data_IF_108823174024
#
_entry.id   IF_108823174024
#
_cell.length_a   1.000
_cell.length_b   1.000
_cell.length_c   1.000
_cell.angle_alpha   90.00
_cell.angle_beta   90.00
_cell.angle_gamma   90.00
#
_symmetry.space_group_name_H-M   'P 1'
#
loop_
_entity.id
_entity.type
_entity.pdbx_description
1 polymer ?
#
# COMPACT_ATOMS: atom_id res chain seq x y z
N UNK A 1 15.60 -70.78 31.06
CA UNK A 1 14.77 -70.42 29.09
C UNK A 1 15.39 -68.97 29.36
N UNK A 2 16.08 -68.67 28.36
CA UNK A 2 17.00 -67.65 27.71
C UNK A 2 15.80 -66.67 26.90
N UNK A 3 15.43 -65.32 26.86
CA UNK A 3 15.18 -64.24 25.92
C UNK A 3 14.47 -62.93 26.37
N UNK A 4 15.06 -62.07 26.36
CA UNK A 4 15.26 -61.75 25.29
C UNK A 4 15.57 -59.61 25.86
N UNK A 5 17.00 -59.49 25.85
CA UNK A 5 17.68 -58.41 25.71
C UNK A 5 17.14 -57.76 24.49
N UNK A 6 16.53 -56.31 24.67
CA UNK A 6 16.39 -55.11 23.54
C UNK A 6 17.16 -54.26 23.91
N UNK A 7 18.29 -53.67 23.04
CA UNK A 7 18.64 -52.57 22.72
C UNK A 7 18.01 -51.66 22.00
N UNK A 8 18.01 -50.20 22.39
CA UNK A 8 17.77 -49.63 21.89
C UNK A 8 18.37 -48.84 20.59
N UNK A 9 17.38 -48.00 19.48
CA UNK A 9 18.22 -46.98 19.20
C UNK A 9 17.37 -45.52 19.99
N UNK A 10 18.69 -45.15 19.91
CA UNK A 10 19.39 -43.51 19.45
C UNK A 10 18.98 -43.28 18.16
N UNK A 11 18.06 -41.79 18.10
CA UNK A 11 18.26 -40.34 17.21
C UNK A 11 16.75 -41.23 16.06
N UNK A 12 16.29 -39.93 15.85
CA UNK A 12 16.75 -38.77 14.96
C UNK A 12 15.30 -37.78 15.59
N UNK A 13 15.92 -36.24 15.92
CA UNK A 13 15.50 -35.14 15.31
C UNK A 13 14.95 -35.30 14.27
N UNK A 14 13.10 -34.24 14.16
CA UNK A 14 12.91 -33.47 12.98
C UNK A 14 11.40 -33.19 13.26
N UNK A 15 10.76 -32.50 14.41
CA UNK A 15 9.68 -31.62 14.39
C UNK A 15 10.38 -30.50 13.15
N UNK A 16 10.22 -31.23 11.59
CA UNK A 16 9.94 -30.24 11.05
C UNK A 16 8.78 -29.26 10.93
N UNK A 17 8.69 -28.45 11.89
CA UNK A 17 8.01 -27.02 11.57
C UNK A 17 8.46 -26.75 10.22
N UNK A 18 7.19 -26.44 9.57
CA UNK A 18 7.47 -26.18 8.08
C UNK A 18 7.83 -24.82 7.77
N UNK A 19 9.50 -24.34 8.44
CA UNK A 19 9.87 -23.21 7.94
C UNK A 19 10.34 -23.40 6.37
N UNK A 20 8.96 -23.64 5.60
CA UNK A 20 9.40 -23.74 3.96
C UNK A 20 8.64 -22.94 3.23
N UNK A 21 8.31 -21.78 3.65
CA UNK A 21 7.79 -20.48 3.11
C UNK A 21 9.12 -19.38 2.85
N UNK A 22 9.55 -19.94 1.84
CA UNK A 22 10.89 -19.05 1.79
C UNK A 22 11.04 -17.62 1.74
N UNK A 23 11.63 -16.75 3.02
CA UNK A 23 11.80 -15.13 3.32
C UNK A 23 12.41 -14.93 1.98
N UNK A 24 11.67 -14.48 0.98
CA UNK A 24 11.89 -13.64 -0.11
C UNK A 24 12.56 -12.82 0.17
N UNK A 25 13.08 -12.20 1.24
CA UNK A 25 13.82 -11.07 1.64
C UNK A 25 14.75 -11.23 2.43
N UNK A 26 16.52 -10.89 2.17
CA UNK A 26 16.93 -10.97 3.50
C UNK A 26 16.59 -10.41 4.64
N UNK A 27 16.78 -10.85 5.98
CA UNK A 27 16.86 -10.56 7.35
C UNK A 27 16.53 -9.17 7.57
N UNK A 28 17.90 -8.71 6.83
CA UNK A 28 17.79 -7.03 6.91
C UNK A 28 17.04 -6.65 5.98
N UNK A 29 16.78 -6.80 4.89
CA UNK A 29 15.81 -6.01 4.09
C UNK A 29 14.96 -4.61 5.18
N UNK A 30 14.74 -3.57 4.43
CA UNK A 30 14.29 -2.76 5.31
C UNK A 30 13.21 -1.76 4.18
N UNK A 31 12.14 -0.87 3.88
CA UNK A 31 11.32 -0.20 3.34
C UNK A 31 12.59 0.65 2.80
N UNK A 32 11.88 0.58 1.59
CA UNK A 32 13.13 1.62 0.58
C UNK A 32 14.03 1.30 -0.10
N UNK A 33 14.29 -0.22 0.22
CA UNK A 33 15.73 -1.05 -0.48
C UNK A 33 15.60 -1.34 -1.77
N UNK A 34 16.30 -0.95 -2.95
CA UNK A 34 16.43 -1.58 -3.97
C UNK A 34 16.21 -2.86 -4.47
N UNK A 35 15.01 -3.87 -4.78
CA UNK A 35 15.06 -4.83 -5.41
C UNK A 35 15.22 -4.84 -7.06
N UNK A 36 16.05 -6.30 -7.06
CA UNK A 36 16.06 -6.56 -8.92
C UNK A 36 15.09 -7.10 -9.09
N UNK A 37 15.12 -6.96 -10.31
CA UNK A 37 13.59 -8.01 -11.60
C UNK A 37 12.85 -9.02 -11.18
N UNK A 38 13.65 -10.14 -10.47
CA UNK A 38 13.29 -11.43 -10.28
C UNK A 38 12.52 -11.54 -8.94
N UNK A 39 13.20 -10.63 -7.53
CA UNK A 39 12.97 -10.84 -6.31
C UNK A 39 11.85 -9.73 -6.46
N UNK A 40 11.59 -8.60 -7.20
CA UNK A 40 10.66 -8.09 -6.91
C UNK A 40 9.11 -8.50 -8.03
N UNK A 41 9.35 -9.51 -8.89
CA UNK A 41 8.42 -10.02 -9.54
C UNK A 41 7.81 -11.24 -8.33
N UNK A 42 8.70 -11.94 -7.86
CA UNK A 42 8.36 -13.22 -7.02
C UNK A 42 7.71 -12.60 -5.43
N UNK A 43 8.22 -11.25 -5.04
CA UNK A 43 7.74 -10.77 -4.38
C UNK A 43 6.03 -10.26 -4.49
N UNK A 44 5.60 -9.29 -5.69
CA UNK A 44 4.63 -8.99 -6.42
C UNK A 44 3.43 -10.21 -6.07
N UNK A 45 3.97 -11.51 -6.84
CA UNK A 45 2.96 -12.92 -6.99
C UNK A 45 2.77 -13.46 -5.54
N UNK A 46 3.29 -12.98 -4.54
CA UNK A 46 2.98 -13.76 -3.28
C UNK A 46 2.22 -12.95 -2.44
N UNK A 47 2.53 -11.46 -3.07
CA UNK A 47 1.95 -10.37 -1.91
C UNK A 47 0.45 -10.73 -2.41
N UNK A 48 -0.22 -10.73 -2.98
CA UNK A 48 -1.93 -10.71 -3.09
C UNK A 48 -2.97 -10.27 -1.82
N UNK A 49 -2.51 -11.01 -1.27
CA UNK A 49 -2.72 -11.09 0.56
C UNK A 49 -2.38 -9.68 1.30
N UNK A 50 -3.18 -8.94 1.37
CA UNK A 50 -2.72 -7.53 2.41
C UNK A 50 -2.36 -7.73 3.33
N UNK A 51 -0.98 -7.23 3.63
CA UNK A 51 -0.49 -7.26 4.65
C UNK A 51 1.02 -8.59 4.62
N UNK A 52 1.72 -8.06 3.31
CA UNK A 52 2.82 -8.86 3.35
C UNK A 52 3.77 -8.01 2.11
N UNK A 53 5.30 -7.62 2.45
CA UNK A 53 5.80 -6.91 1.72
C UNK A 53 5.58 -6.71 -0.14
N UNK A 54 5.90 -5.66 -0.35
CA UNK A 54 5.92 -5.27 -2.33
C UNK A 54 6.88 -4.93 -2.37
N UNK A 55 7.35 -5.05 -4.09
CA UNK A 55 7.97 -4.15 -4.42
C UNK A 55 7.50 -3.37 -5.52
N UNK A 56 7.43 -1.86 -5.59
CA UNK A 56 6.89 -0.85 -5.95
C UNK A 56 7.92 -0.15 -7.15
N UNK A 57 7.50 -0.65 -8.30
CA UNK A 57 8.50 0.11 -9.76
C UNK A 57 7.98 1.57 -9.60
N UNK A 58 9.09 2.54 -9.56
CA UNK A 58 9.59 3.60 -9.83
C UNK A 58 9.74 3.99 -11.62
N UNK A 59 8.81 5.38 -11.84
CA UNK A 59 9.20 5.50 -13.22
C UNK A 59 10.90 5.66 -13.22
N UNK A 60 11.71 5.17 -12.60
CA UNK A 60 13.60 4.96 -13.35
C UNK A 60 13.19 3.93 -14.13
N UNK A 61 12.55 2.88 -13.68
CA UNK A 61 12.47 1.69 -13.81
C UNK A 61 12.93 0.53 -12.25
N UNK A 62 13.48 1.65 -11.52
CA UNK A 62 13.89 0.64 -10.12
C UNK A 62 12.80 0.02 -9.42
N UNK A 63 12.74 -0.88 -8.79
CA UNK A 63 12.15 -1.64 -7.57
C UNK A 63 12.03 -1.31 -6.37
N UNK A 64 11.69 -0.74 -5.29
CA UNK A 64 11.54 -0.37 -4.31
C UNK A 64 10.64 -1.35 -3.16
N UNK A 65 11.38 -1.77 -2.39
CA UNK A 65 10.49 -2.41 -0.72
C UNK A 65 9.70 -1.92 -0.62
N UNK A 66 8.30 -2.18 -0.20
CA UNK A 66 7.28 -1.74 0.73
C UNK A 66 7.43 -2.46 2.01
N UNK A 67 7.12 -2.29 3.14
CA UNK A 67 6.71 -2.98 3.98
C UNK A 67 5.44 -2.88 4.75
N UNK A 68 4.41 -3.98 4.86
CA UNK A 68 3.28 -3.09 5.33
C UNK A 68 2.97 -2.21 6.83
N UNK A 69 4.18 -2.54 7.60
CA UNK A 69 3.76 -1.70 9.04
C UNK A 69 4.97 -0.47 8.89
N UNK A 70 5.96 -0.19 7.51
CA UNK A 70 6.51 0.69 7.81
C UNK A 70 5.51 2.01 7.04
N UNK A 71 6.35 2.79 7.02
CA UNK A 71 6.01 4.40 6.29
C UNK A 71 6.59 4.15 5.05
N UNK A 72 5.62 4.28 3.89
CA UNK A 72 6.40 4.46 2.78
C UNK A 72 7.48 5.19 2.22
N UNK A 73 8.48 4.34 1.67
CA UNK A 73 9.28 5.05 1.24
C UNK A 73 9.23 5.98 0.37
N UNK A 74 10.13 7.56 0.86
CA UNK A 74 10.18 8.87 0.47
C UNK A 74 9.91 8.94 -1.57
N UNK A 75 10.93 8.04 -2.55
CA UNK A 75 10.91 7.93 -3.28
C UNK A 75 9.35 7.41 -4.22
N UNK A 76 8.70 6.66 -3.43
CA UNK A 76 7.21 6.06 -3.85
C UNK A 76 6.53 7.27 -3.49
N UNK A 77 6.26 8.17 -2.16
CA UNK A 77 5.67 9.05 -1.85
C UNK A 77 5.81 10.37 -2.81
N UNK A 78 6.81 10.20 -3.78
CA UNK A 78 6.96 11.55 -4.53
C UNK A 78 6.42 11.51 -5.58
N UNK A 79 6.64 9.82 -6.19
CA UNK A 79 5.94 9.38 -7.13
C UNK A 79 4.96 9.55 -7.54
N UNK A 80 4.32 9.60 -5.93
CA UNK A 80 2.62 9.26 -5.97
C UNK A 80 2.19 10.49 -6.59
N UNK A 81 2.64 11.77 -5.50
CA UNK A 81 2.62 12.98 -5.46
C UNK A 81 2.58 13.77 -7.31
N UNK A 82 3.45 13.55 -7.66
CA UNK A 82 3.73 13.64 -9.07
C UNK A 82 2.60 13.20 -10.12
N UNK A 83 1.86 11.83 -9.96
CA UNK A 83 0.80 11.77 -10.15
C UNK A 83 -0.65 12.68 -10.34
N UNK A 84 -0.17 12.83 -9.00
CA UNK A 84 -1.58 13.62 -8.10
C UNK A 84 -1.36 15.11 -9.00
N UNK A 85 -0.26 15.60 -9.11
CA UNK A 85 -0.03 16.83 -9.87
C UNK A 85 -0.33 16.59 -11.29
N UNK A 86 0.02 15.78 -11.91
CA UNK A 86 -0.19 15.28 -13.77
C UNK A 86 -1.70 15.09 -14.15
N UNK A 87 -2.82 14.51 -12.56
CA UNK A 87 -3.95 14.69 -12.99
C UNK A 87 -4.73 15.87 -12.58
N UNK A 88 -4.22 16.63 -11.77
CA UNK A 88 -4.81 18.07 -11.55
C UNK A 88 -4.61 18.95 -12.86
N UNK A 89 -3.26 19.01 -13.69
CA UNK A 89 -2.61 18.94 -14.67
C UNK A 89 -3.79 19.62 -15.65
N UNK A 90 -4.37 18.08 -16.00
CA UNK A 90 -4.82 17.53 -17.06
C UNK A 90 -6.42 17.57 -16.31
N UNK A 91 -7.49 17.51 -15.30
CA UNK A 91 -8.61 17.44 -15.10
C UNK A 91 -8.79 19.38 -15.68
N UNK A 92 -10.11 19.62 -16.74
CA UNK A 92 -10.79 20.46 -16.61
C UNK A 92 -11.75 20.97 -15.58
N UNK A 93 -11.60 22.14 -14.87
CA UNK A 93 -12.09 22.71 -14.16
C UNK A 93 -14.18 22.26 -14.32
N UNK A 94 -14.67 22.61 -15.65
CA UNK A 94 -15.72 22.52 -15.94
C UNK A 94 -16.70 20.98 -15.98
N UNK A 95 -15.33 20.27 -15.78
CA UNK A 95 -16.15 18.24 -16.06
C UNK A 95 -15.43 17.75 -14.64
N UNK A 96 -16.12 17.76 -13.33
CA UNK A 96 -15.72 17.77 -12.41
C UNK A 96 -15.85 16.21 -11.83
N UNK A 97 -16.58 15.76 -12.89
CA UNK A 97 -17.12 14.05 -12.96
C UNK A 97 -15.98 12.96 -13.55
N UNK A 98 -15.52 13.72 -14.34
CA UNK A 98 -14.23 12.84 -14.90
C UNK A 98 -13.25 12.77 -13.69
N UNK A 99 -13.05 14.22 -13.02
CA UNK A 99 -11.44 14.38 -12.29
C UNK A 99 -11.60 13.35 -10.56
N UNK A 100 -13.09 13.45 -10.87
CA UNK A 100 -13.10 12.24 -9.03
C UNK A 100 -13.35 11.09 -9.76
N UNK A 101 -13.61 10.24 -10.97
CA UNK A 101 -13.54 9.59 -11.21
C UNK A 101 -11.89 8.74 -11.83
N UNK A 102 -10.91 9.90 -12.49
CA UNK A 102 -9.86 9.77 -12.19
C UNK A 102 -8.97 9.54 -10.89
N UNK A 103 -9.51 10.09 -10.45
CA UNK A 103 -9.15 10.02 -8.70
C UNK A 103 -8.68 8.83 -8.27
N UNK A 104 -10.65 8.57 -8.10
CA UNK A 104 -10.94 7.04 -7.91
C UNK A 104 -10.14 5.79 -8.32
N UNK A 105 -9.68 6.11 -9.36
CA UNK A 105 -9.01 5.28 -10.65
C UNK A 105 -7.55 4.85 -9.97
N UNK A 106 -6.57 6.22 -9.40
CA UNK A 106 -5.14 6.31 -9.40
C UNK A 106 -5.27 5.67 -7.70
N UNK A 107 -6.62 6.21 -6.91
CA UNK A 107 -6.93 5.60 -5.40
C UNK A 107 -6.56 3.93 -5.90
N UNK A 108 -7.48 3.07 -6.27
CA UNK A 108 -7.43 1.81 -7.22
C UNK A 108 -6.31 1.64 -6.69
N UNK A 109 -5.60 1.62 -8.54
CA UNK A 109 -4.09 1.63 -9.02
C UNK A 109 -3.32 1.52 -7.87
N UNK A 110 -2.80 2.36 -6.74
CA UNK A 110 -2.13 3.10 -5.73
C UNK A 110 -2.11 2.14 -4.63
N UNK A 111 -3.54 1.66 -4.65
CA UNK A 111 -3.92 0.98 -3.12
C UNK A 111 -3.51 -0.40 -3.71
N UNK A 112 -3.34 -0.75 -4.64
CA UNK A 112 -2.84 -2.53 -5.32
C UNK A 112 -1.76 -2.44 -5.17
N UNK A 113 -0.84 -1.39 -5.82
CA UNK A 113 0.47 -1.31 -5.94
C UNK A 113 1.70 -0.88 -4.87
N UNK A 114 0.68 -0.24 -3.63
CA UNK A 114 1.22 0.19 -2.18
C UNK A 114 0.81 -0.86 -1.42
N UNK A 115 -0.45 -1.26 -0.75
CA UNK A 115 -1.06 -2.52 -0.19
C UNK A 115 -1.36 -1.24 1.19
N UNK A 116 -1.24 0.27 0.46
CA UNK A 116 -2.13 0.84 1.33
C UNK A 116 -3.46 1.50 1.05
N UNK A 117 -3.99 2.11 1.76
CA UNK A 117 -5.46 2.62 1.89
C UNK A 117 -5.51 4.19 1.50
N UNK A 118 -5.58 4.14 0.30
CA UNK A 118 -5.60 5.56 0.08
C UNK A 118 -6.62 6.10 0.06
N UNK A 119 -6.69 7.74 0.67
CA UNK A 119 -7.80 8.73 1.00
C UNK A 119 -8.06 9.86 -0.06
N UNK A 120 -8.52 9.84 -0.54
CA UNK A 120 -9.04 10.99 -1.99
C UNK A 120 -9.97 11.85 -1.37
N UNK A 121 -9.20 13.18 -1.30
CA UNK A 121 -9.71 14.41 -0.48
C UNK A 121 -9.78 15.00 -2.20
N UNK A 122 -11.65 15.61 -2.44
CA UNK A 122 -12.03 16.15 -3.95
C UNK A 122 -12.87 17.05 -3.58
N UNK A 123 -13.66 17.84 -4.18
CA UNK A 123 -14.66 18.31 -4.76
C UNK A 123 -15.68 17.64 -5.40
N UNK A 124 -16.84 17.76 -4.73
CA UNK A 124 -18.22 17.25 -4.82
C UNK A 124 -19.16 18.15 -5.37
N UNK A 125 -19.82 18.31 -6.97
CA UNK A 125 -20.62 18.79 -7.22
C UNK A 125 -21.79 18.45 -7.71
N UNK A 126 -21.89 17.72 -7.20
CA UNK A 126 -23.22 16.43 -7.09
C UNK A 126 -25.04 17.44 -6.58
N UNK A 127 -24.97 18.44 -6.62
CA UNK A 127 -26.60 19.19 -6.86
C UNK A 127 -26.95 19.22 -5.45
N UNK A 128 -26.49 19.03 -4.55
CA UNK A 128 -26.79 19.40 -2.93
C UNK A 128 -25.60 20.05 -2.81
N UNK A 129 -25.38 21.21 -3.00
CA UNK A 129 -24.33 22.10 -2.26
C UNK A 129 -22.89 21.87 -2.58
N UNK A 130 -22.41 23.32 -2.74
CA UNK A 130 -20.76 22.93 -2.93
C UNK A 130 -19.77 22.58 -2.23
N UNK A 131 -19.44 21.03 -1.66
CA UNK A 131 -18.94 20.49 -0.93
C UNK A 131 -17.73 19.40 -1.28
N UNK A 132 -16.71 19.90 0.06
CA UNK A 132 -15.50 18.83 -0.31
C UNK A 132 -15.86 17.96 0.32
N UNK A 133 -15.25 16.54 -0.23
CA UNK A 133 -15.55 14.90 0.48
C UNK A 133 -14.00 14.00 0.45
N UNK A 134 -14.23 13.47 1.48
CA UNK A 134 -13.54 12.38 1.34
C UNK A 134 -13.72 11.11 1.07
N UNK A 135 -13.18 10.25 0.62
CA UNK A 135 -13.19 8.94 -0.06
C UNK A 135 -12.78 7.81 1.60
N UNK A 136 -12.65 8.44 2.36
CA UNK A 136 -12.45 7.70 3.89
C UNK A 136 -12.69 8.74 4.97
N UNK A 137 -13.46 8.39 5.59
CA UNK A 137 -14.26 7.13 6.16
C UNK A 137 -15.18 8.53 4.94
N UNK A 138 -16.06 7.06 4.10
CA UNK A 138 -16.70 7.53 3.04
C UNK A 138 -18.01 8.30 3.31
N UNK A 139 -18.42 9.38 2.61
CA UNK A 139 -19.20 10.20 2.30
C UNK A 139 -19.62 11.41 3.49
N UNK A 140 -18.18 11.60 4.53
CA UNK A 140 -18.43 12.70 4.68
C UNK A 140 -18.30 14.13 4.01
N UNK A 141 -19.17 14.98 4.23
CA UNK A 141 -18.86 16.24 3.34
C UNK A 141 -18.29 17.20 4.22
N UNK A 142 -17.82 18.39 3.58
CA UNK A 142 -16.99 19.65 4.79
C UNK A 142 -17.24 20.86 3.72
N UNK A 143 -17.53 22.02 4.17
CA UNK A 143 -17.34 23.22 3.46
C UNK A 143 -16.12 23.70 3.06
N UNK A 144 -14.87 23.39 3.68
CA UNK A 144 -13.51 23.76 3.03
C UNK A 144 -12.75 22.50 2.47
N UNK A 145 -11.65 22.96 1.88
CA UNK A 145 -11.00 21.71 1.57
C UNK A 145 -10.36 21.78 2.84
N UNK A 146 -9.51 22.77 3.58
CA UNK A 146 -8.56 22.50 4.79
C UNK A 146 -9.56 21.46 5.31
N UNK A 147 -10.96 21.62 6.10
CA UNK A 147 -11.56 20.64 7.01
C UNK A 147 -11.79 19.20 6.11
N UNK A 148 -11.40 19.17 5.12
CA UNK A 148 -11.42 17.49 4.40
C UNK A 148 -10.04 16.87 4.45
N UNK A 149 -9.02 18.17 4.18
CA UNK A 149 -7.66 17.52 4.44
C UNK A 149 -7.07 17.12 5.65
N UNK A 150 -7.79 18.23 6.82
CA UNK A 150 -7.51 17.69 8.07
C UNK A 150 -8.29 16.60 8.54
N UNK A 151 -9.52 16.23 8.37
CA UNK A 151 -10.26 15.23 8.26
C UNK A 151 -9.63 13.80 7.50
N UNK A 152 -9.01 13.84 6.60
CA UNK A 152 -8.51 12.77 5.99
C UNK A 152 -6.73 12.63 6.66
N UNK A 153 -6.09 13.45 7.34
CA UNK A 153 -4.73 13.77 8.27
C UNK A 153 -4.94 13.21 9.68
N UNK A 154 -6.46 13.16 9.94
CA UNK A 154 -6.05 12.60 11.32
C UNK A 154 -6.44 11.52 11.40
N UNK A 155 -6.59 10.53 9.88
CA UNK A 155 -6.71 9.07 9.56
C UNK A 155 -4.85 8.99 9.44
N UNK A 156 -3.99 9.23 8.70
CA UNK A 156 -2.61 9.30 8.78
C UNK A 156 -1.93 9.11 10.09
N UNK A 157 -2.65 10.10 10.75
CA UNK A 157 -1.78 10.34 12.21
C UNK A 157 -2.31 8.96 13.33
N UNK A 158 -3.07 8.45 13.06
CA UNK A 158 -3.93 7.02 13.68
C UNK A 158 -2.91 6.51 13.13
N UNK A 159 -2.96 5.68 12.09
CA UNK A 159 -1.76 4.62 11.59
C UNK A 159 -1.56 5.32 9.87
N UNK A 160 -0.06 5.87 10.46
CA UNK A 160 0.47 6.30 9.31
C UNK A 160 1.04 4.92 8.27
N UNK A 161 1.55 3.98 8.30
CA UNK A 161 1.35 2.79 7.50
C UNK A 161 0.42 2.04 7.02
N UNK A 162 -0.80 2.93 7.18
CA UNK A 162 -2.03 2.38 6.56
C UNK A 162 -2.49 3.77 5.78
N UNK A 163 -2.42 4.40 6.15
CA UNK A 163 -3.48 5.64 5.14
C UNK A 163 -2.17 6.31 4.82
N UNK A 164 -2.52 7.06 3.14
CA UNK A 164 -2.11 7.52 2.62
C UNK A 164 -3.08 8.35 2.05
N UNK A 165 -2.77 10.01 1.96
CA UNK A 165 -3.64 10.94 1.26
C UNK A 165 -3.21 11.38 -0.33
N UNK A 166 -4.58 11.35 -1.01
CA UNK A 166 -4.54 11.76 -2.29
C UNK A 166 -4.98 13.60 -2.49
N UNK A 167 -4.61 14.89 -2.47
CA UNK A 167 -6.05 15.82 -2.70
C UNK A 167 -5.93 16.14 -4.23
N UNK A 168 -7.08 16.52 -4.52
CA UNK A 168 -7.46 16.14 -6.14
C UNK A 168 -8.20 17.75 -5.92
N UNK A 169 -7.30 18.89 -6.69
CA UNK A 169 -8.07 20.38 -6.70
C UNK A 169 -8.21 20.65 -8.04
#
# INVERSE_FOLDING_TARGET
>A
MTQLETAAPEETDADAEGEGEGELLPADAKAGDILDAETAAELNENAYMASKPRAYQLPSGEHVLIVPDEPLPQPVVDTLNARVVELKANSHPEALSPSLSAGLRLKEEQESKTGRTIIVVGYNDAGIGEKWGTTAPIGKAFFTEAEAVANAEAFISAAPHRYQIIVLR
#
